data_IF_644135167290
#
_entry.id   IF_644135167290
#
_cell.length_a   1.000
_cell.length_b   1.000
_cell.length_c   1.000
_cell.angle_alpha   90.00
_cell.angle_beta   90.00
_cell.angle_gamma   90.00
#
_symmetry.space_group_name_H-M   'P 1'
#
loop_
_entity.id
_entity.type
_entity.pdbx_description
1 polymer ?
#
# COMPACT_ATOMS: atom_id res chain seq x y z
N UNK A 1 28.81 -10.97 19.72
CA UNK A 1 27.87 -10.36 19.53
C UNK A 1 27.58 -10.80 17.96
N UNK A 2 26.40 -12.02 18.20
CA UNK A 2 26.24 -12.59 17.49
C UNK A 2 24.65 -11.94 16.61
N UNK A 3 24.99 -11.35 15.72
CA UNK A 3 24.40 -10.86 14.80
C UNK A 3 22.78 -11.26 14.25
N UNK A 4 21.41 -10.75 13.97
CA UNK A 4 20.42 -11.61 13.86
C UNK A 4 20.43 -11.99 12.44
N UNK A 5 19.97 -13.16 12.28
CA UNK A 5 19.92 -13.29 10.34
C UNK A 5 18.83 -12.76 9.85
N UNK A 6 19.84 -12.22 8.84
CA UNK A 6 18.53 -11.23 7.88
C UNK A 6 17.25 -12.65 7.46
N UNK A 7 16.49 -11.32 7.16
CA UNK A 7 15.52 -12.50 5.93
C UNK A 7 15.51 -13.74 5.11
N UNK A 8 16.64 -12.76 4.10
CA UNK A 8 16.96 -14.04 3.59
C UNK A 8 17.85 -15.15 3.54
N UNK A 9 18.72 -15.13 4.24
CA UNK A 9 19.40 -16.01 5.07
C UNK A 9 18.64 -17.17 5.80
N UNK A 10 17.29 -16.40 6.63
CA UNK A 10 16.18 -17.33 6.95
C UNK A 10 15.21 -18.24 6.07
N UNK A 11 15.62 -17.09 4.63
CA UNK A 11 14.50 -18.22 3.68
C UNK A 11 15.19 -19.49 2.91
N UNK A 12 17.04 -18.92 3.38
CA UNK A 12 17.64 -19.96 2.45
C UNK A 12 17.99 -20.96 3.07
N UNK A 13 17.78 -20.55 4.38
CA UNK A 13 18.18 -21.89 5.55
C UNK A 13 16.76 -22.95 5.15
N UNK A 14 15.71 -22.37 5.05
CA UNK A 14 14.70 -22.98 5.62
C UNK A 14 14.06 -23.93 4.52
N UNK A 15 13.30 -24.34 4.62
CA UNK A 15 12.88 -25.92 3.60
C UNK A 15 11.62 -25.17 3.21
N UNK A 16 11.39 -24.65 1.87
CA UNK A 16 10.09 -24.22 1.38
C UNK A 16 9.87 -24.74 0.59
N UNK A 17 7.99 -25.34 0.45
CA UNK A 17 7.46 -26.17 -1.08
C UNK A 17 7.85 -25.31 -2.51
N UNK A 18 7.87 -25.80 -2.93
CA UNK A 18 7.80 -25.69 -4.65
C UNK A 18 6.75 -24.43 -4.77
N UNK A 19 7.35 -23.42 -5.80
CA UNK A 19 6.59 -22.42 -6.18
C UNK A 19 5.17 -22.49 -6.38
N UNK A 20 4.33 -21.78 -5.38
CA UNK A 20 2.84 -21.68 -5.65
C UNK A 20 2.46 -21.07 -4.14
N UNK A 21 0.85 -21.49 -4.29
CA UNK A 21 -0.04 -20.58 -3.10
C UNK A 21 1.13 -21.18 -1.79
N UNK A 22 1.26 -22.65 -1.59
CA UNK A 22 1.90 -23.39 -0.59
C UNK A 22 3.31 -22.55 -0.21
N UNK A 23 3.83 -22.24 -0.89
CA UNK A 23 5.43 -21.20 -1.23
C UNK A 23 5.03 -19.86 -0.71
N UNK A 24 3.66 -19.30 -0.97
CA UNK A 24 3.61 -18.09 -0.57
C UNK A 24 3.37 -18.44 1.36
N UNK A 25 2.47 -19.00 1.27
CA UNK A 25 1.79 -19.31 2.70
C UNK A 25 3.22 -19.74 4.00
N UNK A 26 3.71 -20.70 3.54
CA UNK A 26 5.36 -20.99 4.19
C UNK A 26 6.48 -19.74 4.54
N UNK A 27 6.65 -19.04 3.20
CA UNK A 27 7.44 -17.60 3.66
C UNK A 27 6.52 -16.54 4.44
N UNK A 28 5.07 -16.25 4.01
CA UNK A 28 4.76 -15.54 5.00
C UNK A 28 4.64 -16.03 6.43
N UNK A 29 4.26 -17.52 6.41
CA UNK A 29 4.54 -17.91 7.93
C UNK A 29 6.46 -17.26 8.74
N UNK A 30 7.13 -17.82 8.03
CA UNK A 30 8.67 -17.15 8.28
C UNK A 30 8.45 -15.76 8.41
N UNK A 31 8.11 -15.26 7.86
CA UNK A 31 7.78 -13.20 7.98
C UNK A 31 7.59 -13.06 8.91
N UNK A 32 6.06 -13.26 9.14
CA UNK A 32 5.26 -13.37 10.73
C UNK A 32 5.85 -13.37 11.72
N UNK A 33 6.80 -15.05 11.47
CA UNK A 33 7.45 -14.85 12.89
C UNK A 33 8.02 -13.92 13.44
N UNK A 34 7.98 -13.21 14.84
CA UNK A 34 8.61 -12.80 15.62
C UNK A 34 10.07 -13.09 15.67
N UNK A 35 11.01 -12.39 15.35
CA UNK A 35 12.28 -12.79 15.91
C UNK A 35 13.22 -12.15 17.39
N UNK A 36 12.73 -12.31 17.92
CA UNK A 36 12.71 -11.62 19.34
C UNK A 36 12.26 -11.25 20.32
N UNK A 37 12.18 -11.13 21.50
CA UNK A 37 11.41 -10.04 22.56
C UNK A 37 10.73 -9.16 21.80
N UNK A 38 9.37 -8.48 22.30
CA UNK A 38 8.79 -7.23 22.03
C UNK A 38 9.60 -6.25 22.83
N UNK A 39 10.18 -5.34 21.95
CA UNK A 39 10.61 -4.01 22.48
C UNK A 39 9.90 -3.21 23.65
N UNK A 40 10.32 -3.08 24.75
CA UNK A 40 9.62 -2.66 26.26
C UNK A 40 8.91 -1.04 25.71
N UNK A 41 7.39 -1.11 25.68
CA UNK A 41 7.00 0.69 25.12
C UNK A 41 8.05 1.22 25.83
N UNK A 42 8.21 2.64 24.82
CA UNK A 42 8.88 3.76 25.34
C UNK A 42 8.30 4.48 26.44
N UNK A 43 8.54 4.88 27.53
CA UNK A 43 8.09 6.15 28.36
C UNK A 43 7.06 7.06 27.51
N UNK A 44 6.15 7.65 27.04
CA UNK A 44 5.98 8.67 26.78
C UNK A 44 6.46 10.05 27.63
N UNK A 45 6.65 11.05 26.11
CA UNK A 45 7.41 12.04 26.56
C UNK A 45 6.05 13.00 27.14
N UNK A 46 5.76 13.91 27.91
CA UNK A 46 5.35 14.86 27.84
C UNK A 46 4.58 15.49 26.86
N UNK A 47 5.37 15.76 26.01
CA UNK A 47 4.76 16.17 24.31
C UNK A 47 3.79 15.02 23.89
N UNK A 48 3.92 13.87 24.14
CA UNK A 48 3.13 12.47 23.45
C UNK A 48 2.14 12.57 24.31
N UNK A 49 2.17 12.60 25.33
CA UNK A 49 0.84 12.84 26.81
C UNK A 49 0.10 14.10 26.02
N UNK A 50 0.33 15.11 25.93
CA UNK A 50 -0.15 16.14 25.37
C UNK A 50 -0.90 15.39 23.78
N UNK A 51 -0.13 15.09 23.32
CA UNK A 51 -0.99 14.62 21.95
C UNK A 51 -2.12 13.87 22.24
N UNK A 52 -1.69 12.67 22.97
CA UNK A 52 -2.93 11.51 23.56
C UNK A 52 -4.54 12.12 24.23
N UNK A 53 -3.92 12.92 25.15
CA UNK A 53 -4.81 13.90 25.83
C UNK A 53 -6.02 14.32 25.15
N UNK A 54 -5.45 15.42 23.80
CA UNK A 54 -6.17 16.14 22.91
C UNK A 54 -6.52 14.83 21.94
N UNK A 55 -6.27 13.95 21.15
CA UNK A 55 -6.95 12.76 20.84
C UNK A 55 -7.63 12.48 21.52
N UNK A 56 -7.30 12.27 22.46
CA UNK A 56 -8.86 11.52 23.51
C UNK A 56 -10.00 12.08 23.50
N UNK A 57 -10.12 13.40 23.34
CA UNK A 57 -11.62 13.76 23.02
C UNK A 57 -12.39 13.32 21.89
N UNK A 58 -13.60 13.50 21.91
CA UNK A 58 -14.53 13.47 20.80
C UNK A 58 -14.24 14.27 20.02
N UNK A 59 -14.28 14.42 18.77
CA UNK A 59 -14.19 15.20 17.39
C UNK A 59 -13.13 15.82 17.72
N UNK A 60 -11.77 15.42 18.23
CA UNK A 60 -10.86 16.26 18.57
C UNK A 60 -10.31 16.56 16.90
N UNK A 61 -10.29 15.58 16.12
CA UNK A 61 -9.73 15.83 14.61
C UNK A 61 -10.49 16.96 14.06
N UNK A 62 -11.29 17.23 14.34
CA UNK A 62 -12.52 18.38 13.19
C UNK A 62 -12.06 19.63 13.84
N UNK A 63 -11.70 19.93 15.69
CA UNK A 63 -11.29 20.80 16.34
C UNK A 63 -10.42 21.79 15.77
N UNK A 64 -10.93 22.94 15.04
CA UNK A 64 -9.65 23.91 14.93
C UNK A 64 -8.50 24.44 16.02
N UNK A 65 -9.33 24.15 17.25
CA UNK A 65 -8.36 24.59 18.31
C UNK A 65 -7.24 24.02 18.50
N UNK A 66 -7.66 22.70 18.31
CA UNK A 66 -6.83 21.49 18.67
C UNK A 66 -5.62 21.57 17.71
N UNK A 67 -6.18 22.09 16.15
CA UNK A 67 -4.96 21.98 15.33
C UNK A 67 -4.09 23.34 15.95
N UNK A 68 -4.77 24.74 16.12
CA UNK A 68 -3.82 25.70 16.15
C UNK A 68 -3.23 25.32 17.34
N UNK A 69 -3.34 24.83 18.65
CA UNK A 69 -2.72 24.30 19.58
C UNK A 69 -1.43 23.86 19.97
N UNK A 70 -0.71 23.51 18.35
CA UNK A 70 0.45 22.73 18.38
C UNK A 70 0.57 21.43 17.29
N UNK A 71 -0.73 20.93 17.15
CA UNK A 71 -0.95 19.81 15.80
C UNK A 71 -0.10 20.68 14.23
N UNK A 72 -0.41 21.48 13.89
CA UNK A 72 -0.64 22.02 12.56
C UNK A 72 1.20 21.80 12.63
N UNK A 73 2.28 22.28 13.61
CA UNK A 73 3.40 22.14 13.61
C UNK A 73 3.51 20.32 13.71
N UNK A 74 3.55 19.57 14.31
CA UNK A 74 3.57 18.39 14.62
C UNK A 74 3.26 17.84 12.69
N UNK A 75 2.21 18.11 12.46
CA UNK A 75 2.14 18.03 11.01
C UNK A 75 3.25 18.26 9.91
N UNK A 76 3.65 20.04 10.30
CA UNK A 76 4.49 20.54 9.28
C UNK A 76 6.13 19.37 9.38
N UNK A 77 6.02 19.21 10.39
CA UNK A 77 7.08 18.14 11.11
C UNK A 77 7.37 16.90 10.37
N UNK A 78 6.24 16.40 10.16
CA UNK A 78 5.72 14.72 9.70
C UNK A 78 5.91 15.36 8.47
N UNK A 79 5.56 16.15 7.25
CA UNK A 79 5.08 16.14 6.04
C UNK A 79 6.21 16.66 5.27
N UNK A 80 7.08 17.54 6.52
CA UNK A 80 8.76 17.64 5.46
C UNK A 80 9.47 16.27 5.32
N UNK A 81 9.45 15.19 6.17
CA UNK A 81 9.85 14.25 6.19
C UNK A 81 10.95 13.85 8.01
N UNK A 82 10.30 14.93 8.31
CA UNK A 82 11.12 15.09 9.68
C UNK A 82 10.44 13.86 10.29
N UNK A 83 11.87 13.21 11.56
CA UNK A 83 11.92 12.56 12.11
C UNK A 83 11.57 12.80 13.32
N UNK A 84 10.04 12.34 14.12
CA UNK A 84 9.65 12.80 15.45
C UNK A 84 11.18 12.32 16.38
N UNK A 85 11.59 13.86 17.34
CA UNK A 85 12.33 12.85 18.35
C UNK A 85 12.11 11.85 19.60
N UNK A 86 10.80 11.45 19.40
CA UNK A 86 10.10 10.46 19.95
C UNK A 86 9.03 9.77 18.89
N UNK A 87 9.27 8.02 19.47
CA UNK A 87 8.22 7.38 18.61
C UNK A 87 6.80 7.69 18.96
N UNK A 88 6.23 8.08 18.14
CA UNK A 88 4.45 8.21 18.07
C UNK A 88 3.47 6.96 17.89
N UNK A 89 2.78 6.68 18.63
CA UNK A 89 1.92 5.80 17.79
C UNK A 89 1.26 5.89 17.19
N UNK A 90 1.58 4.84 16.14
CA UNK A 90 0.22 4.99 14.51
C UNK A 90 -1.24 5.47 14.66
N UNK A 91 -1.51 5.19 15.74
CA UNK A 91 -3.07 5.64 15.91
C UNK A 91 -3.23 6.93 16.07
N UNK A 92 -2.62 7.42 17.15
CA UNK A 92 -1.80 9.18 17.02
C UNK A 92 -1.34 9.63 15.23
N UNK A 93 -0.60 8.85 15.03
CA UNK A 93 -0.33 9.51 13.73
C UNK A 93 -1.13 9.71 12.57
N UNK A 94 -2.04 8.74 12.69
CA UNK A 94 -3.52 8.38 11.61
C UNK A 94 -4.25 9.90 12.10
N UNK A 95 -4.65 9.77 13.39
CA UNK A 95 -5.62 10.59 13.43
C UNK A 95 -4.79 12.09 13.33
N UNK A 96 -3.78 12.53 13.11
CA UNK A 96 -2.85 13.79 12.75
C UNK A 96 -2.93 14.34 10.68
N UNK A 97 -2.86 13.31 10.63
CA UNK A 97 -2.61 12.65 8.77
C UNK A 97 -4.54 13.05 8.82
N UNK A 98 -5.09 12.57 9.31
CA UNK A 98 -6.98 12.67 9.07
C UNK A 98 -6.75 13.88 9.42
N UNK A 99 -6.14 14.89 10.39
CA UNK A 99 -7.12 16.03 10.66
C UNK A 99 -6.28 16.99 9.60
N UNK A 100 -4.93 16.74 9.36
CA UNK A 100 -4.69 17.24 7.89
C UNK A 100 -5.29 17.84 6.24
N UNK A 101 -5.64 16.17 6.21
CA UNK A 101 -6.66 15.90 4.73
C UNK A 101 -7.54 16.64 4.81
N UNK A 102 -8.71 16.64 6.22
CA UNK A 102 -10.03 17.48 6.40
C UNK A 102 -9.98 18.97 6.03
N UNK A 103 -8.47 19.71 6.27
CA UNK A 103 -8.27 20.70 6.37
C UNK A 103 -8.38 21.06 4.69
N UNK A 104 -6.99 20.19 4.46
CA UNK A 104 -6.61 20.81 3.18
C UNK A 104 -7.64 20.73 1.92
N UNK A 105 -8.98 19.86 2.25
CA UNK A 105 -9.91 19.47 1.47
C UNK A 105 -9.21 18.57 0.77
N UNK A 106 -8.38 17.54 0.95
CA UNK A 106 -8.19 16.27 -0.05
C UNK A 106 -8.87 15.24 0.60
N UNK A 107 -9.48 15.58 1.70
CA UNK A 107 -10.20 13.74 1.36
C UNK A 107 -11.69 14.95 1.47
N UNK A 108 -13.00 14.18 1.07
CA UNK A 108 -14.36 14.71 0.89
C UNK A 108 -15.03 14.68 2.02
N UNK A 109 -15.84 15.77 2.79
CA UNK A 109 -16.28 15.69 3.66
C UNK A 109 -17.71 14.41 3.61
N UNK A 110 -17.82 13.88 4.35
CA UNK A 110 -18.98 13.01 4.59
C UNK A 110 -18.85 11.89 3.65
N UNK A 111 -17.88 11.55 2.64
CA UNK A 111 -17.32 10.30 2.01
C UNK A 111 -16.47 9.24 3.08
N UNK A 112 -17.41 8.41 3.44
CA UNK A 112 -16.80 6.88 3.83
C UNK A 112 -15.70 6.00 2.82
N UNK A 113 -14.77 5.78 3.45
CA UNK A 113 -14.04 4.69 2.44
C UNK A 113 -15.06 3.72 2.37
N UNK A 114 -15.19 2.95 0.60
CA UNK A 114 -15.85 2.00 0.71
C UNK A 114 -15.39 0.75 1.29
N UNK A 115 -15.96 0.11 2.38
CA UNK A 115 -15.62 -1.09 2.37
C UNK A 115 -14.71 -2.05 0.84
N UNK A 116 -13.01 -2.29 2.04
CA UNK A 116 -12.69 -3.11 1.02
C UNK A 116 -12.89 -3.81 -0.09
N UNK A 117 -12.06 -3.94 -1.18
CA UNK A 117 -13.11 -4.78 -1.88
C UNK A 117 -11.88 -6.16 -2.11
N UNK A 118 -11.26 -6.46 -0.71
CA UNK A 118 -10.36 -7.89 -0.59
C UNK A 118 -11.07 -8.87 -0.45
N UNK A 119 -13.36 -8.42 -0.61
CA UNK A 119 -13.94 -10.31 -0.59
C UNK A 119 -14.16 -10.30 -1.93
N UNK A 120 -13.00 -10.42 -2.84
CA UNK A 120 -13.24 -10.86 -4.20
C UNK A 120 -13.47 -12.35 -3.88
N UNK A 121 -14.53 -13.35 -4.05
CA UNK A 121 -15.03 -14.24 -3.95
C UNK A 121 -14.50 -15.22 -5.31
N UNK A 122 -13.31 -16.33 -4.63
CA UNK A 122 -12.89 -17.51 -5.57
C UNK A 122 -14.17 -17.89 -5.74
N UNK A 123 -14.21 -17.40 -7.01
CA UNK A 123 -14.99 -17.70 -8.29
C UNK A 123 -14.17 -18.96 -8.50
N UNK A 124 -14.29 -20.22 -8.26
CA UNK A 124 -14.35 -21.47 -8.43
C UNK A 124 -14.33 -21.67 -9.81
N UNK A 125 -12.75 -22.69 -10.22
CA UNK A 125 -13.17 -23.05 -11.86
C UNK A 125 -14.65 -23.64 -11.81
N UNK A 126 -14.97 -23.13 -13.82
CA UNK A 126 -15.76 -24.34 -14.29
C UNK A 126 -17.22 -23.66 -14.12
N UNK A 127 -18.08 -23.36 -14.58
CA UNK A 127 -19.06 -23.61 -15.65
C UNK A 127 -19.30 -22.95 -17.26
N UNK A 128 -19.25 -24.00 -18.26
CA UNK A 128 -19.02 -23.40 -19.17
C UNK A 128 -20.75 -23.86 -20.10
N UNK A 129 -21.64 -23.06 -19.91
CA UNK A 129 -23.11 -23.19 -20.69
C UNK A 129 -23.44 -21.81 -21.11
N UNK A 130 -23.16 -21.43 -22.09
CA UNK A 130 -24.59 -21.82 -23.27
C UNK A 130 -26.08 -21.25 -23.36
N UNK A 131 -25.93 -20.04 -24.11
CA UNK A 131 -27.16 -19.68 -24.60
C UNK A 131 -28.58 -19.04 -24.06
N UNK A 132 -29.02 -17.89 -24.32
CA UNK A 132 -30.06 -17.50 -25.33
C UNK A 132 -30.32 -15.80 -25.54
N UNK A 133 -30.34 -15.45 -27.19
CA UNK A 133 -30.79 -14.50 -27.50
C UNK A 133 -30.11 -13.71 -28.50
N UNK A 134 -30.65 -14.04 -29.61
CA UNK A 134 -30.72 -12.84 -30.52
C UNK A 134 -31.41 -13.17 -31.93
N UNK A 135 -32.52 -12.97 -32.84
CA UNK A 135 -33.00 -13.81 -33.81
C UNK A 135 -32.27 -13.46 -35.22
N UNK A 136 -31.86 -14.48 -35.85
CA UNK A 136 -31.88 -14.03 -37.11
C UNK A 136 -32.43 -12.81 -38.16
N UNK A 137 -31.25 -12.42 -38.91
CA UNK A 137 -31.03 -11.94 -40.35
C UNK A 137 -30.05 -12.27 -41.13
N UNK A 138 -30.77 -12.77 -42.25
CA UNK A 138 -29.83 -13.52 -42.99
C UNK A 138 -29.10 -12.66 -44.07
N UNK A 139 -27.55 -13.67 -44.12
CA UNK A 139 -26.60 -13.80 -44.90
C UNK A 139 -27.42 -13.28 -46.50
N UNK A 140 -26.07 -13.17 -47.76
CA UNK A 140 -24.56 -13.69 -47.85
C UNK A 140 -23.71 -12.61 -48.62
N UNK A 141 -22.66 -12.81 -48.17
CA UNK A 141 -21.38 -12.05 -49.66
C UNK A 141 -20.06 -11.92 -49.10
N UNK A 142 -19.72 -13.32 -48.84
CA UNK A 142 -18.52 -13.76 -49.93
C UNK A 142 -17.16 -13.19 -50.11
N UNK A 143 -16.35 -13.91 -50.32
CA UNK A 143 -14.94 -13.76 -50.71
C UNK A 143 -13.77 -13.07 -49.18
N UNK A 144 -12.92 -14.37 -48.67
CA UNK A 144 -11.51 -14.19 -48.52
C UNK A 144 -10.94 -15.22 -49.66
N UNK A 145 -9.89 -13.86 -49.78
CA UNK A 145 -8.40 -15.03 -49.75
C UNK A 145 -7.20 -13.99 -48.85
N UNK A 146 -6.81 -14.47 -47.92
CA UNK A 146 -4.90 -15.15 -47.93
C UNK A 146 -4.23 -13.46 -47.80
N UNK A 147 -3.16 -13.61 -46.89
CA UNK A 147 -2.05 -13.55 -47.04
C UNK A 147 -1.35 -12.30 -47.74
N UNK A 148 -1.13 -11.53 -46.72
CA UNK A 148 0.09 -10.58 -46.54
C UNK A 148 1.01 -10.09 -45.06
N UNK A 149 1.62 -11.15 -44.51
CA UNK A 149 3.02 -10.83 -44.73
C UNK A 149 3.37 -9.02 -44.49
N UNK A 150 3.26 -8.74 -42.95
CA UNK A 150 4.26 -7.67 -42.32
C UNK A 150 5.21 -7.77 -41.01
N UNK A 151 6.31 -8.29 -41.63
CA UNK A 151 7.00 -7.63 -40.53
C UNK A 151 7.33 -6.42 -40.73
N UNK A 152 7.58 -5.69 -39.64
CA UNK A 152 8.56 -4.55 -39.46
C UNK A 152 8.60 -3.83 -37.70
N UNK A 153 10.14 -4.21 -38.07
CA UNK A 153 10.53 -3.18 -36.56
C UNK A 153 10.33 -2.81 -35.27
N UNK A 154 10.93 -3.40 -34.33
CA UNK A 154 11.94 -2.69 -34.02
C UNK A 154 12.16 -1.51 -34.20
N UNK A 155 11.70 -0.89 -32.99
CA UNK A 155 12.06 0.30 -32.82
C UNK A 155 12.31 0.82 -31.40
N UNK A 156 13.74 0.40 -31.21
CA UNK A 156 14.58 0.46 -29.66
C UNK A 156 14.10 1.53 -29.47
N UNK A 157 13.86 2.49 -28.09
CA UNK A 157 13.32 3.36 -27.37
C UNK A 157 14.90 3.39 -26.66
N UNK A 158 15.29 4.83 -27.31
CA UNK A 158 16.65 4.82 -26.22
C UNK A 158 16.36 5.49 -24.62
N UNK A 159 17.06 5.05 -23.54
CA UNK A 159 16.93 5.34 -22.44
C UNK A 159 17.57 6.68 -22.01
N UNK A 160 17.15 7.76 -21.40
CA UNK A 160 17.70 9.07 -21.59
C UNK A 160 18.97 8.74 -20.25
N UNK A 161 20.00 9.45 -20.57
CA UNK A 161 21.19 9.64 -19.99
C UNK A 161 21.23 10.32 -18.44
N UNK A 162 21.36 9.49 -17.28
CA UNK A 162 21.84 9.92 -16.13
C UNK A 162 22.37 10.53 -15.96
N UNK A 163 23.01 12.11 -15.58
CA UNK A 163 23.88 12.83 -14.73
C UNK A 163 25.15 11.83 -14.27
N UNK A 164 26.40 11.97 -15.00
CA UNK A 164 27.75 11.80 -14.50
C UNK A 164 28.49 12.68 -13.49
N UNK A 165 27.65 12.50 -11.95
CA UNK A 165 28.72 13.38 -11.27
C UNK A 165 29.93 13.38 -11.00
N UNK A 166 31.13 13.87 -10.83
CA UNK A 166 32.62 13.27 -11.02
C UNK A 166 32.58 14.70 -10.03
N UNK A 167 33.02 14.16 -8.53
CA UNK A 167 33.43 14.76 -7.44
C UNK A 167 34.81 14.94 -7.56
N UNK A 168 35.44 15.85 -7.61
CA UNK A 168 36.94 16.22 -7.28
C UNK A 168 37.25 16.77 -6.11
#
# INVERSE_FOLDING_TARGET
MTSKPSFDEILQSSSLPSPGPEYYEARRRLWLTPKGPPRPPSQPSSSRRRLEDLFNQPGAVHSQEVWSSGLEKVWRGLSSGGRPKSNLPLPIVIKIIHAAWLRDRTWPPGMEAPDSDDEQPAQGSATPQTSLGTPDTSLPGQHNPSAAMYGRSDLMEPAPPWITMQRT
#
